data_IF_263370028838
#
_entry.id   IF_263370028838
#
_cell.length_a   1.000
_cell.length_b   1.000
_cell.length_c   1.000
_cell.angle_alpha   90.00
_cell.angle_beta   90.00
_cell.angle_gamma   90.00
#
_symmetry.space_group_name_H-M   'P 1'
#
loop_
_entity.id
_entity.type
_entity.pdbx_description
1 polymer ?
#
# COMPACT_ATOMS: atom_id res chain seq x y z
N UNK A 1 8.16 0.89 -26.93
CA UNK A 1 7.32 -0.20 -25.56
C UNK A 1 6.17 0.33 -25.20
N UNK A 2 5.41 -0.27 -25.01
CA UNK A 2 3.83 0.09 -24.24
C UNK A 2 4.48 0.27 -22.47
N UNK A 3 4.62 1.06 -22.14
CA UNK A 3 4.66 1.31 -20.42
C UNK A 3 3.53 1.26 -20.21
N UNK A 4 2.93 -0.51 -19.39
CA UNK A 4 1.94 -0.28 -18.92
C UNK A 4 1.99 -0.69 -17.30
N UNK A 5 1.30 0.15 -16.41
CA UNK A 5 1.32 0.36 -15.20
C UNK A 5 0.88 -1.19 -14.58
N UNK A 6 1.26 -1.84 -14.09
CA UNK A 6 1.33 -3.13 -13.45
C UNK A 6 0.20 -3.16 -11.98
N UNK A 7 0.92 -1.93 -11.18
CA UNK A 7 0.47 -1.92 -9.96
C UNK A 7 -0.36 -0.78 -9.21
N UNK A 8 -1.01 -0.53 -8.36
CA UNK A 8 -0.86 0.84 -7.61
C UNK A 8 -0.17 0.56 -5.69
N UNK A 9 1.18 1.37 -5.56
CA UNK A 9 1.25 0.98 -3.99
C UNK A 9 1.04 2.12 -3.09
N UNK A 10 0.23 1.92 -1.87
CA UNK A 10 -0.32 2.98 -1.40
C UNK A 10 0.86 2.62 -0.19
N UNK A 11 1.26 3.63 0.30
CA UNK A 11 1.72 3.61 1.83
C UNK A 11 2.18 5.18 2.57
N UNK A 12 2.31 5.23 3.74
CA UNK A 12 2.57 5.99 4.46
C UNK A 12 3.55 7.36 4.05
N UNK A 13 3.78 8.87 4.38
CA UNK A 13 4.33 9.95 3.88
C UNK A 13 4.99 9.80 4.99
N UNK A 14 5.57 8.87 5.61
CA UNK A 14 6.52 9.01 6.78
C UNK A 14 7.73 9.09 6.38
N UNK A 15 8.66 10.08 6.55
CA UNK A 15 10.32 9.80 6.36
C UNK A 15 10.76 8.88 6.65
N UNK A 16 10.91 7.89 7.98
CA UNK A 16 11.80 7.61 8.25
C UNK A 16 11.72 5.95 7.24
N UNK A 17 10.52 5.42 6.06
CA UNK A 17 10.33 4.75 5.91
C UNK A 17 10.74 4.71 4.19
N UNK A 18 11.23 5.87 3.71
CA UNK A 18 11.17 5.91 2.30
C UNK A 18 12.29 5.19 1.67
N UNK A 19 13.37 5.24 2.45
CA UNK A 19 14.79 4.76 1.81
C UNK A 19 14.32 3.13 1.76
N UNK A 20 14.04 2.13 2.66
CA UNK A 20 13.17 1.13 2.63
C UNK A 20 12.06 0.93 1.44
N UNK A 21 11.38 1.64 1.15
CA UNK A 21 10.00 1.37 0.22
C UNK A 21 10.77 1.86 -1.10
N UNK A 22 11.66 3.18 -1.27
CA UNK A 22 12.57 2.76 -2.56
C UNK A 22 13.10 1.54 -2.96
N UNK A 23 14.18 1.08 -1.90
CA UNK A 23 14.88 -0.06 -2.38
C UNK A 23 13.52 -1.26 -2.29
N UNK A 24 12.73 -1.58 -1.78
CA UNK A 24 11.83 -2.71 -2.27
C UNK A 24 10.78 -2.63 -3.33
N UNK A 25 10.45 -1.09 -3.36
CA UNK A 25 10.22 -0.96 -4.89
C UNK A 25 10.73 -1.38 -6.07
N UNK A 26 12.03 -0.72 -6.19
CA UNK A 26 13.15 -0.98 -7.48
C UNK A 26 13.30 -2.49 -7.26
N UNK A 27 13.56 -3.32 -6.28
CA UNK A 27 13.55 -5.38 -6.12
C UNK A 27 12.55 -5.75 -6.61
N UNK A 28 10.82 -5.27 -6.38
CA UNK A 28 10.15 -5.56 -6.92
C UNK A 28 8.94 -5.21 -8.49
N UNK A 29 9.45 -4.12 -8.82
CA UNK A 29 8.37 -3.53 -9.81
C UNK A 29 10.03 -3.35 -10.84
N UNK A 30 9.15 -3.19 -12.40
CA UNK A 30 10.07 -2.11 -13.43
C UNK A 30 10.19 -0.56 -13.39
N UNK A 31 11.37 -0.26 -13.45
CA UNK A 31 11.47 1.43 -13.43
C UNK A 31 10.24 1.63 -14.07
N UNK A 32 9.41 2.65 -13.63
CA UNK A 32 8.15 2.93 -14.43
C UNK A 32 7.03 2.23 -14.66
N UNK A 33 6.95 1.11 -13.81
CA UNK A 33 5.69 0.22 -14.43
C UNK A 33 4.57 0.29 -13.40
N UNK A 34 4.57 1.29 -11.96
CA UNK A 34 3.45 1.13 -10.94
C UNK A 34 3.29 2.76 -10.89
N UNK A 35 2.40 3.04 -10.43
CA UNK A 35 1.35 4.03 -9.26
C UNK A 35 2.28 3.97 -7.92
N UNK A 36 2.38 5.26 -7.65
CA UNK A 36 2.79 5.35 -6.33
C UNK A 36 2.00 6.14 -5.49
N UNK A 37 1.23 6.10 -4.26
CA UNK A 37 0.14 7.08 -3.83
C UNK A 37 0.65 7.15 -2.34
N UNK A 38 1.01 8.35 -2.19
CA UNK A 38 1.68 8.39 -0.63
C UNK A 38 0.59 9.21 0.14
N UNK A 39 0.55 8.73 1.77
CA UNK A 39 -1.11 8.94 2.36
C UNK A 39 -0.64 8.89 3.81
N UNK A 40 -0.94 9.93 4.49
CA UNK A 40 -0.48 9.62 5.92
C UNK A 40 -1.16 8.63 6.63
N UNK A 41 -0.57 7.80 7.06
CA UNK A 41 -1.52 6.85 8.16
C UNK A 41 -1.62 5.53 6.98
N UNK A 42 -0.91 5.67 6.09
CA UNK A 42 -0.96 4.46 5.09
C UNK A 42 -2.33 3.97 4.39
N UNK A 43 -2.87 2.98 4.90
CA UNK A 43 -4.82 2.91 4.99
C UNK A 43 -5.41 3.19 5.91
N UNK A 44 -4.93 3.83 7.16
CA UNK A 44 -5.87 4.38 7.90
C UNK A 44 -7.06 5.06 7.34
N UNK A 45 -7.30 6.29 6.27
CA UNK A 45 -8.31 6.59 5.51
C UNK A 45 -8.40 5.54 4.35
N UNK A 46 -8.94 4.31 4.94
CA UNK A 46 -9.63 3.51 3.36
C UNK A 46 -10.36 4.05 2.25
N UNK A 47 -10.93 5.19 2.24
CA UNK A 47 -11.90 5.65 1.85
C UNK A 47 -11.31 6.62 0.12
N UNK A 48 -10.25 7.10 0.47
CA UNK A 48 -9.16 7.60 0.38
C UNK A 48 -8.42 6.87 -0.57
N UNK A 49 -7.89 5.88 0.09
CA UNK A 49 -7.05 4.34 -0.73
C UNK A 49 -7.78 4.40 -1.95
N UNK A 50 -9.32 3.53 -1.40
CA UNK A 50 -10.53 3.23 -2.53
C UNK A 50 -10.15 4.69 -3.71
N UNK A 51 -10.14 5.18 -3.32
CA UNK A 51 -10.41 7.06 -4.69
C UNK A 51 -9.05 6.64 -5.50
N UNK A 52 -7.67 6.46 -4.95
CA UNK A 52 -6.38 6.37 -5.60
C UNK A 52 -6.87 5.15 -6.60
N UNK A 53 -7.14 3.64 -6.10
CA UNK A 53 -7.04 2.36 -6.78
C UNK A 53 -8.05 3.26 -7.89
N UNK A 54 -9.27 2.87 -7.38
CA UNK A 54 -9.85 3.55 -8.71
C UNK A 54 -9.94 4.32 -9.56
N UNK A 55 -9.08 5.63 -9.56
CA UNK A 55 -7.87 6.55 -10.21
C UNK A 55 -7.15 5.48 -11.19
N UNK A 56 -6.45 4.96 -10.73
CA UNK A 56 -5.07 4.21 -11.23
C UNK A 56 -5.89 3.16 -11.93
N UNK A 57 -6.61 2.35 -11.71
CA UNK A 57 -7.20 1.12 -12.30
C UNK A 57 -8.47 1.25 -13.48
N UNK A 58 -9.01 2.45 -13.41
CA UNK A 58 -9.48 3.24 -14.83
C UNK A 58 -8.41 4.20 -15.56
N UNK A 59 -7.90 4.83 -15.09
CA UNK A 59 -6.64 5.52 -16.00
C UNK A 59 -5.62 4.91 -16.80
N UNK A 60 -4.88 3.50 -16.02
CA UNK A 60 -3.87 3.23 -16.23
C UNK A 60 -3.83 1.54 -16.30
N UNK A 61 -5.01 1.43 -15.88
CA UNK A 61 -5.35 -0.58 -16.22
C UNK A 61 -4.56 -1.55 -15.30
N UNK A 62 -4.36 -0.95 -14.13
CA UNK A 62 -3.65 -2.01 -13.33
C UNK A 62 -3.99 -3.10 -13.25
N UNK A 63 -3.10 -4.14 -12.68
CA UNK A 63 -3.58 -5.78 -12.39
C UNK A 63 -3.39 -6.06 -10.00
N UNK A 64 -3.01 -4.91 -10.35
CA UNK A 64 -2.36 -5.13 -8.25
C UNK A 64 -2.69 -4.17 -7.44
N UNK A 65 -3.02 -3.94 -6.60
CA UNK A 65 -2.54 -3.14 -5.49
C UNK A 65 -1.88 -3.98 -4.34
N UNK A 66 -0.82 -2.81 -3.89
CA UNK A 66 -0.14 -3.09 -2.57
C UNK A 66 -0.37 -2.26 -1.53
N UNK A 67 -0.48 -2.74 -0.41
CA UNK A 67 -0.87 -1.79 0.63
C UNK A 67 0.12 -2.30 1.87
N UNK A 68 0.82 -0.99 2.21
CA UNK A 68 1.54 -0.77 3.09
C UNK A 68 1.24 0.13 4.30
N UNK A 69 1.36 -0.76 6.05
CA UNK A 69 0.71 0.15 7.12
C UNK A 69 2.64 0.03 7.72
N UNK A 70 2.71 0.73 8.89
CA UNK A 70 4.04 0.68 9.30
C UNK A 70 3.78 0.75 10.70
N UNK A 71 4.99 0.26 11.77
CA UNK A 71 5.21 0.44 12.80
C UNK A 71 5.51 1.87 13.29
N UNK A 72 4.95 1.96 14.59
CA UNK A 72 5.34 3.48 15.27
C UNK A 72 4.21 4.27 14.27
N UNK A 73 3.06 4.77 13.93
CA UNK A 73 2.58 5.75 12.79
C UNK A 73 1.13 6.41 13.47
N UNK A 74 2.44 7.83 13.82
CA UNK A 74 1.44 8.78 13.92
C UNK A 74 0.04 9.00 13.87
N UNK A 75 -0.25 8.53 12.69
CA UNK A 75 -1.98 8.55 12.68
C UNK A 75 -2.81 7.81 13.69
N UNK A 76 -2.26 6.71 13.67
CA UNK A 76 -2.82 5.81 14.80
C UNK A 76 -2.77 5.88 15.89
N UNK A 77 -1.86 6.72 16.55
CA UNK A 77 -1.63 7.35 17.51
C UNK A 77 -0.54 6.53 18.82
N UNK A 78 -0.46 6.65 19.66
CA UNK A 78 0.35 6.17 20.63
C UNK A 78 0.02 4.77 21.34
N UNK A 79 0.74 3.57 21.39
CA UNK A 79 0.59 2.29 21.79
C UNK A 79 -0.62 1.57 21.19
N UNK A 80 -0.58 1.95 19.87
CA UNK A 80 -1.48 1.07 18.86
C UNK A 80 -0.52 -0.22 18.66
N UNK A 81 -0.85 -1.30 18.69
CA UNK A 81 -0.17 -2.48 18.39
C UNK A 81 -0.32 -2.79 16.84
N UNK A 82 0.77 -3.93 16.56
CA UNK A 82 0.71 -4.20 14.71
C UNK A 82 -0.70 -4.83 14.55
N UNK A 83 -1.64 -5.65 15.41
CA UNK A 83 -2.56 -6.12 15.47
C UNK A 83 -3.48 -5.50 14.86
N UNK A 84 -3.71 -4.15 15.46
CA UNK A 84 -4.37 -2.86 14.63
C UNK A 84 -4.17 -2.64 13.76
N UNK A 85 -3.07 -2.62 13.01
CA UNK A 85 -2.50 -2.22 11.63
C UNK A 85 -2.73 -3.54 10.50
N UNK A 86 -2.67 -4.42 11.17
CA UNK A 86 -3.19 -5.96 10.26
C UNK A 86 -4.71 -5.44 10.02
N UNK A 87 -5.55 -5.59 11.03
CA UNK A 87 -6.66 -5.57 11.14
C UNK A 87 -7.58 -4.43 10.29
N UNK A 88 -7.25 -3.25 10.06
CA UNK A 88 -6.73 -2.57 9.07
C UNK A 88 -6.69 -2.20 7.14
N UNK A 89 -5.25 -2.94 7.31
CA UNK A 89 -5.16 -3.64 6.03
C UNK A 89 -6.17 -4.79 5.68
N UNK A 90 -6.42 -5.94 6.56
CA UNK A 90 -7.64 -6.77 6.19
C UNK A 90 -8.98 -6.07 5.19
N UNK A 91 -9.35 -5.13 6.30
CA UNK A 91 -10.06 -4.35 6.29
C UNK A 91 -10.72 -3.51 4.87
N UNK A 92 -9.34 -3.44 4.62
CA UNK A 92 -9.00 -2.81 3.43
C UNK A 92 -9.09 -3.56 2.18
N UNK A 93 -7.89 -4.64 2.29
CA UNK A 93 -8.10 -5.52 0.97
C UNK A 93 -9.65 -6.40 0.92
N UNK A 94 -10.24 -6.28 1.39
CA UNK A 94 -11.86 -6.91 1.21
C UNK A 94 -12.34 -5.88 0.69
N UNK A 95 -12.41 -4.60 1.04
CA UNK A 95 -13.02 -3.81 0.46
C UNK A 95 -12.82 -3.27 -0.88
N UNK A 96 -11.36 -3.54 -1.19
CA UNK A 96 -10.61 -3.00 -2.58
C UNK A 96 -11.50 -4.78 -3.65
N UNK A 97 -11.20 -5.72 -3.00
CA UNK A 97 -11.48 -7.11 -3.47
C UNK A 97 -12.57 -6.88 -4.07
N UNK A 98 -13.71 -6.58 -3.10
CA UNK A 98 -15.17 -6.44 -3.00
C UNK A 98 -15.32 -5.18 -4.09
N UNK A 99 -14.88 -3.95 -4.62
CA UNK A 99 -15.03 -3.15 -5.45
C UNK A 99 -14.51 -3.12 -7.12
N UNK A 100 -13.21 -4.17 -6.42
CA UNK A 100 -12.32 -4.13 -7.78
C UNK A 100 -12.05 -5.84 -7.79
N UNK A 101 -12.69 -6.84 -8.04
CA UNK A 101 -12.50 -7.97 -8.31
C UNK A 101 -11.18 -8.92 -9.19
N UNK A 102 -11.06 -8.20 -9.95
CA UNK A 102 -9.78 -8.58 -11.03
C UNK A 102 -8.58 -7.99 -10.44
N UNK A 103 -8.43 -7.20 -9.41
CA UNK A 103 -7.19 -6.35 -8.77
C UNK A 103 -6.83 -7.74 -7.32
N UNK A 104 -5.62 -8.01 -7.73
CA UNK A 104 -4.84 -8.79 -6.60
C UNK A 104 -4.63 -7.68 -5.71
N UNK A 105 -4.49 -7.90 -4.34
CA UNK A 105 -4.08 -7.30 -3.18
C UNK A 105 -3.18 -8.22 -2.36
N UNK A 106 -1.96 -7.21 -2.19
CA UNK A 106 -1.41 -7.76 -0.85
C UNK A 106 -1.15 -6.73 -0.35
N UNK A 107 -0.96 -7.16 1.00
CA UNK A 107 -0.80 -6.05 2.42
C UNK A 107 0.31 -6.33 3.13
N UNK A 108 1.22 -5.06 3.24
CA UNK A 108 2.52 -5.20 4.54
C UNK A 108 2.41 -4.60 5.39
N UNK A 109 3.23 -5.42 6.40
CA UNK A 109 3.19 -4.37 7.64
C UNK A 109 5.04 -4.17 7.61
N UNK A 110 5.28 -2.78 7.47
CA UNK A 110 6.82 -2.04 7.15
C UNK A 110 7.56 -1.82 8.75
N UNK A 111 8.58 -2.78 9.53
CA UNK A 111 8.78 -2.20 10.51
C UNK A 111 10.14 -0.95 10.13
N UNK A 112 10.49 -0.44 11.50
CA UNK A 112 11.30 0.90 11.43
C UNK A 112 12.90 0.51 11.22
N UNK A 113 13.23 -0.72 11.10
CA UNK A 113 14.13 -1.22 10.80
C UNK A 113 14.43 -2.16 9.27
N UNK A 114 13.16 -1.66 8.70
CA UNK A 114 13.06 -2.26 7.02
C UNK A 114 12.53 -3.36 6.92
N UNK A 115 11.98 -4.16 8.02
CA UNK A 115 11.51 -5.37 7.70
C UNK A 115 10.60 -5.40 7.16
N UNK A 116 9.83 -6.41 5.61
CA UNK A 116 8.79 -6.05 5.39
C UNK A 116 8.09 -7.24 5.63
N UNK A 117 7.14 -7.60 6.93
CA UNK A 117 5.95 -8.63 6.78
C UNK A 117 4.62 -8.52 6.06
N UNK A 118 4.53 -9.75 5.24
CA UNK A 118 3.44 -9.81 4.84
C UNK A 118 2.21 -10.70 5.16
N UNK A 119 0.95 -10.30 5.41
CA UNK A 119 -0.24 -10.72 5.96
C UNK A 119 -0.44 -11.64 4.88
N UNK A 120 -1.42 -12.86 5.55
CA UNK A 120 -1.24 -14.07 5.36
C UNK A 120 -2.36 -13.94 4.55
#
# INVERSE_FOLDING_TARGET
MSHKCEAIVVHCMDYRLQSYINNWLEANFAAGSYDRAVMAGGVYDVYDVIRQVDISARLHGISKVILINHEDCGMYGPGVTEDRHDDDLDKAEDKIRRLFPHLEVDTYYLKLDGTFERNS
#
